data_IF_713676662480
#
_entry.id   IF_713676662480
#
_cell.length_a   1.000
_cell.length_b   1.000
_cell.length_c   1.000
_cell.angle_alpha   90.00
_cell.angle_beta   90.00
_cell.angle_gamma   90.00
#
_symmetry.space_group_name_H-M   'P 1'
#
loop_
_entity.id
_entity.type
_entity.pdbx_description
1 polymer ?
#
# COMPACT_ATOMS: atom_id res chain seq x y z
N UNK A 1 -0.91 7.35 -7.03
CA UNK A 1 0.32 6.41 -7.68
C UNK A 1 -0.75 5.08 -7.86
N UNK A 2 -0.28 4.83 -8.64
CA UNK A 2 -1.69 3.41 -9.22
C UNK A 2 -0.60 2.38 -9.56
N UNK A 3 -0.70 1.05 -9.11
CA UNK A 3 -0.04 -0.10 -9.75
C UNK A 3 1.85 -0.18 -9.97
N UNK A 4 2.12 0.44 -8.45
CA UNK A 4 3.45 1.10 -8.49
C UNK A 4 3.86 0.50 -7.46
N UNK A 5 5.39 -0.02 -7.06
CA UNK A 5 6.31 0.03 -6.35
C UNK A 5 7.08 1.20 -5.84
N UNK A 6 7.02 0.79 -4.46
CA UNK A 6 7.65 2.04 -3.49
C UNK A 6 8.56 1.59 -3.25
N UNK A 7 10.04 1.25 -3.13
CA UNK A 7 10.73 0.32 -2.56
C UNK A 7 12.44 0.82 -2.12
N UNK A 8 12.48 0.34 -1.21
CA UNK A 8 14.16 0.77 -0.30
C UNK A 8 14.62 2.30 -0.70
N UNK A 9 13.25 3.26 -0.59
CA UNK A 9 13.70 4.50 -0.14
C UNK A 9 13.89 5.28 1.25
N UNK A 10 14.92 6.13 1.87
CA UNK A 10 15.51 6.17 3.08
C UNK A 10 15.25 7.53 3.21
N UNK A 11 14.13 8.32 4.13
CA UNK A 11 14.18 9.28 5.00
C UNK A 11 14.37 9.00 6.47
N UNK A 12 14.42 10.09 7.22
CA UNK A 12 14.37 10.55 8.31
C UNK A 12 13.45 10.25 9.39
N UNK A 13 12.04 10.63 8.66
CA UNK A 13 10.51 9.95 8.86
C UNK A 13 10.10 9.54 7.42
N UNK A 14 9.31 8.69 7.07
CA UNK A 14 8.52 8.51 5.99
C UNK A 14 9.19 8.32 4.47
N UNK A 15 10.19 6.65 4.51
CA UNK A 15 10.85 6.93 3.42
C UNK A 15 9.64 6.37 2.01
N UNK A 16 8.36 6.01 2.61
CA UNK A 16 7.61 5.19 1.22
C UNK A 16 6.60 6.23 0.82
N UNK A 17 6.57 7.89 1.02
CA UNK A 17 5.88 8.84 0.76
C UNK A 17 6.38 10.37 1.40
N UNK A 18 5.84 11.21 0.55
CA UNK A 18 6.35 13.07 1.43
C UNK A 18 4.78 13.40 2.36
N UNK A 19 5.79 13.48 3.23
CA UNK A 19 4.92 13.57 4.66
C UNK A 19 3.91 14.67 4.28
N UNK A 20 3.92 16.51 4.06
CA UNK A 20 3.54 17.11 3.55
C UNK A 20 2.75 17.09 2.08
N UNK A 21 2.35 16.32 2.01
CA UNK A 21 1.34 16.74 0.56
C UNK A 21 0.37 15.65 0.74
N UNK A 22 -1.18 15.40 -0.21
CA UNK A 22 -1.33 14.44 -0.80
C UNK A 22 -1.40 13.48 -1.33
N UNK A 23 -1.51 12.17 -0.88
CA UNK A 23 -1.31 11.09 -1.24
C UNK A 23 -2.36 9.99 -1.91
N UNK A 24 -2.50 9.56 -2.70
CA UNK A 24 -3.46 8.79 -2.93
C UNK A 24 -2.69 7.32 -3.49
N UNK A 25 -3.21 6.38 -2.96
CA UNK A 25 -2.30 4.92 -3.06
C UNK A 25 -3.48 3.96 -3.38
N UNK A 26 -3.35 3.86 -4.76
CA UNK A 26 -4.23 2.56 -5.26
C UNK A 26 -3.62 1.29 -6.01
N UNK A 27 -4.05 0.44 -5.38
CA UNK A 27 -3.30 -1.16 -6.48
C UNK A 27 -1.53 -0.82 -5.91
N UNK A 28 -1.06 -0.51 -5.22
CA UNK A 28 0.87 -0.15 -4.94
C UNK A 28 1.04 -0.76 -3.90
N UNK A 29 2.77 -1.13 -4.17
CA UNK A 29 3.66 -1.83 -2.72
C UNK A 29 4.19 -0.94 -2.18
N UNK A 30 4.17 -0.91 -1.18
CA UNK A 30 5.24 -0.26 -0.58
C UNK A 30 5.91 -1.15 0.64
N UNK A 31 7.62 -1.37 0.13
CA UNK A 31 7.67 -2.42 0.59
C UNK A 31 9.99 -1.65 0.76
N UNK A 32 10.18 -2.37 2.28
CA UNK A 32 11.43 -1.95 2.48
C UNK A 32 12.22 -0.43 2.44
N UNK A 33 11.17 0.25 2.87
CA UNK A 33 11.23 1.48 3.14
C UNK A 33 12.06 1.96 4.61
N UNK A 34 13.32 3.08 4.72
CA UNK A 34 13.37 3.13 5.76
C UNK A 34 12.76 4.99 6.55
N UNK A 35 12.77 4.50 7.89
CA UNK A 35 11.93 5.71 8.73
C UNK A 35 10.71 5.73 8.25
N UNK A 36 9.62 4.45 7.58
CA UNK A 36 8.27 4.37 7.80
C UNK A 36 7.71 4.29 6.43
N UNK A 37 6.69 3.55 6.31
CA UNK A 37 6.24 3.09 5.32
C UNK A 37 5.61 4.38 4.46
N UNK A 38 4.37 4.24 4.88
CA UNK A 38 3.40 5.22 4.89
C UNK A 38 3.29 5.84 5.94
N UNK A 39 3.30 7.34 5.63
CA UNK A 39 3.06 8.64 6.64
C UNK A 39 2.20 9.57 6.12
N UNK A 40 0.98 9.91 6.88
CA UNK A 40 0.35 11.66 6.87
C UNK A 40 0.33 12.28 8.06
N UNK A 41 1.51 13.68 8.06
CA UNK A 41 0.99 14.47 9.27
C UNK A 41 0.53 16.13 8.84
N UNK A 42 0.39 16.51 9.71
CA UNK A 42 0.22 17.87 9.18
C UNK A 42 -1.00 18.63 8.54
N UNK A 43 -2.44 17.91 8.50
CA UNK A 43 -3.82 17.72 7.06
C UNK A 43 -3.52 17.09 5.93
N UNK A 44 -1.54 16.66 6.06
CA UNK A 44 -1.80 15.66 4.48
C UNK A 44 -2.91 15.09 4.49
N UNK A 45 -3.88 14.94 3.43
CA UNK A 45 -5.05 13.63 3.46
C UNK A 45 -4.61 12.53 2.21
N UNK A 46 -4.25 11.46 3.28
CA UNK A 46 -3.81 10.21 2.33
C UNK A 46 -4.92 9.22 2.16
N UNK A 47 -4.76 8.35 1.26
CA UNK A 47 -5.83 7.51 1.24
C UNK A 47 -5.34 6.41 0.22
N UNK A 48 -5.82 5.15 1.01
CA UNK A 48 -5.26 3.78 0.36
C UNK A 48 -5.99 3.10 0.02
N UNK A 49 -6.58 2.59 -1.37
CA UNK A 49 -6.88 1.59 -1.85
C UNK A 49 -6.36 0.29 -2.06
N UNK A 50 -6.65 -0.94 -2.02
CA UNK A 50 -6.04 -2.19 -2.55
C UNK A 50 -4.39 -2.06 -2.38
N UNK A 51 -4.14 -1.80 -1.61
CA UNK A 51 -2.32 -1.39 -1.53
C UNK A 51 -2.50 -2.34 -0.06
N UNK A 52 -1.01 -2.89 -0.36
CA UNK A 52 0.27 -3.46 0.33
C UNK A 52 1.60 -2.40 1.07
N UNK A 53 1.00 -2.78 2.57
CA UNK A 53 2.56 -1.76 2.88
C UNK A 53 3.00 -2.81 3.90
N UNK A 54 4.52 -3.15 3.04
CA UNK A 54 5.01 -4.36 3.91
C UNK A 54 6.64 -4.00 4.21
N UNK A 55 6.40 -5.08 5.41
CA UNK A 55 7.75 -4.14 6.36
C UNK A 55 9.31 -3.51 5.45
N UNK A 56 8.90 -2.62 6.76
CA UNK A 56 9.99 -1.59 6.75
C UNK A 56 11.27 -1.82 6.93
N UNK A 57 12.37 -1.47 6.81
CA UNK A 57 13.62 -1.71 7.08
C UNK A 57 13.78 -0.87 8.45
N UNK A 58 12.78 -0.03 8.99
CA UNK A 58 13.26 0.93 10.08
C UNK A 58 11.66 1.12 10.21
N UNK A 59 11.29 1.71 11.30
CA UNK A 59 10.03 2.26 11.82
C UNK A 59 8.73 1.60 11.49
N UNK A 60 7.84 2.25 11.52
CA UNK A 60 6.09 1.81 11.44
C UNK A 60 5.91 1.44 9.76
N UNK A 61 4.99 0.41 9.91
CA UNK A 61 4.44 0.47 7.89
C UNK A 61 3.63 1.91 8.05
N UNK A 62 2.60 2.19 8.94
CA UNK A 62 1.36 3.34 8.98
C UNK A 62 2.18 4.32 10.11
N UNK A 63 2.60 5.56 9.56
CA UNK A 63 2.68 6.32 11.02
C UNK A 63 2.23 7.86 10.48
N UNK A 64 1.29 7.81 11.12
CA UNK A 64 0.30 8.86 11.41
C UNK A 64 -0.90 9.22 12.27
N UNK A 65 -1.29 10.26 12.44
CA UNK A 65 -2.06 10.71 13.43
C UNK A 65 -3.11 11.59 12.58
N UNK A 66 -4.26 10.06 12.08
CA UNK A 66 -5.54 10.16 12.00
C UNK A 66 -5.92 10.61 10.87
N UNK A 67 -4.93 11.79 9.65
CA UNK A 67 -5.37 11.95 8.46
C UNK A 67 -5.60 11.43 7.49
N UNK A 68 -5.44 9.88 7.61
CA UNK A 68 -4.74 8.82 6.71
C UNK A 68 -5.89 8.08 6.77
N UNK A 69 -6.59 7.76 5.17
CA UNK A 69 -7.74 7.29 5.21
C UNK A 69 -7.63 6.06 4.64
N UNK A 70 -8.02 4.45 5.14
CA UNK A 70 -8.77 3.38 4.32
C UNK A 70 -9.86 3.45 3.53
N UNK A 71 -9.46 3.39 2.07
CA UNK A 71 -10.73 3.60 1.76
C UNK A 71 -10.88 2.15 0.62
N UNK A 72 -10.08 0.89 0.66
CA UNK A 72 -10.70 -0.33 0.27
C UNK A 72 -10.02 -1.50 1.32
N UNK A 73 -9.52 -2.51 0.71
CA UNK A 73 -9.10 -3.56 1.01
C UNK A 73 -7.69 -3.77 1.19
N UNK A 74 -7.10 -3.00 2.41
CA UNK A 74 -5.72 -2.77 2.35
C UNK A 74 -5.04 -3.82 3.49
N UNK A 75 -3.70 -4.32 2.83
CA UNK A 75 -2.85 -5.36 3.66
C UNK A 75 -1.36 -4.48 4.21
N UNK A 76 -1.69 -4.97 5.61
CA UNK A 76 -0.04 -4.62 6.30
C UNK A 76 0.93 -5.81 6.87
N UNK A 77 2.16 -5.15 7.38
CA UNK A 77 2.55 -7.06 7.99
C UNK A 77 2.90 -6.33 9.43
N UNK A 78 3.05 -5.34 9.87
CA UNK A 78 3.29 -5.14 11.54
C UNK A 78 2.19 -4.72 12.10
N UNK A 79 0.90 -4.25 11.82
CA UNK A 79 -0.25 -4.14 12.25
C UNK A 79 -0.52 -2.85 12.28
N UNK A 80 0.38 -1.90 12.03
CA UNK A 80 0.70 -0.21 12.50
C UNK A 80 -0.64 0.69 12.05
N UNK A 81 -0.80 -0.17 10.75
CA UNK A 81 -2.21 0.58 10.08
C UNK A 81 -3.38 0.40 10.56
N UNK A 82 -3.84 -0.45 11.54
CA UNK A 82 -4.73 -0.72 12.37
C UNK A 82 -5.46 0.31 13.11
N UNK A 83 -5.07 1.41 13.25
CA UNK A 83 -5.11 2.61 13.77
C UNK A 83 -5.85 3.99 12.93
N UNK A 84 -5.73 3.66 11.75
CA UNK A 84 -6.24 4.61 10.58
C UNK A 84 -7.33 4.80 10.51
N UNK A 85 -8.34 5.74 10.24
CA UNK A 85 -9.73 6.03 9.55
C UNK A 85 -9.99 5.60 8.57
N UNK A 86 -11.23 5.13 8.98
CA UNK A 86 -11.86 4.05 7.96
C UNK A 86 -12.96 5.41 6.80
N UNK A 87 -12.03 5.48 5.84
CA UNK A 87 -13.16 5.91 5.01
C UNK A 87 -14.01 4.81 4.27
N UNK A 88 -14.64 3.37 4.90
CA UNK A 88 -15.29 2.83 3.97
C UNK A 88 -14.46 1.87 3.64
N UNK A 89 -13.10 1.33 3.87
CA UNK A 89 -11.66 0.82 3.92
C UNK A 89 -11.59 -0.20 4.95
N UNK A 90 -10.48 -1.11 4.91
CA UNK A 90 -9.55 -1.75 5.70
C UNK A 90 -8.76 -2.30 5.79
N UNK A 91 -7.80 -1.91 7.19
CA UNK A 91 -6.75 -2.72 6.87
C UNK A 91 -6.26 -4.04 7.72
N UNK A 92 -5.81 -5.09 6.88
CA UNK A 92 -5.58 -6.67 7.85
C UNK A 92 -4.38 -6.74 8.17
N UNK A 93 -3.66 -7.11 8.87
CA UNK A 93 -2.57 -7.31 9.38
C UNK A 93 -2.28 -9.03 8.71
N UNK A 94 -1.14 -9.11 7.83
CA UNK A 94 -0.82 -10.43 7.19
C UNK A 94 0.88 -10.14 7.88
N UNK A 95 1.13 -11.64 7.55
CA UNK A 95 2.68 -12.11 7.45
C UNK A 95 3.25 -11.45 5.97
N UNK A 96 4.48 -10.91 6.01
CA UNK A 96 5.47 -10.74 4.95
C UNK A 96 5.27 -12.09 4.00
N UNK A 97 5.26 -12.98 4.38
CA UNK A 97 5.33 -14.78 3.92
C UNK A 97 3.86 -15.32 3.25
N UNK A 98 2.85 -15.13 3.66
CA UNK A 98 1.86 -14.81 3.49
C UNK A 98 1.26 -13.75 2.18
N UNK A 99 1.90 -12.68 1.86
CA UNK A 99 2.13 -11.99 0.82
C UNK A 99 2.63 -12.79 -0.38
N UNK A 100 3.50 -13.89 -0.39
CA UNK A 100 4.58 -13.93 -1.50
C UNK A 100 4.76 -13.39 -2.36
N UNK A 101 5.39 -12.38 -2.10
CA UNK A 101 5.91 -11.29 -3.02
C UNK A 101 7.63 -11.45 -3.94
N UNK A 102 7.53 -11.86 -5.04
CA UNK A 102 8.63 -12.46 -5.74
C UNK A 102 9.38 -10.94 -5.96
N UNK A 103 10.33 -11.40 -6.56
CA UNK A 103 11.55 -10.81 -7.10
C UNK A 103 11.01 -9.34 -7.26
N UNK A 104 12.18 -7.80 -7.06
CA UNK A 104 11.09 -6.65 -7.90
C UNK A 104 11.86 -6.69 -9.13
N UNK A 105 10.96 -6.88 -10.31
CA UNK A 105 11.26 -7.53 -11.74
C UNK A 105 10.13 -6.70 -12.52
N UNK A 106 10.35 -6.30 -13.75
CA UNK A 106 9.89 -5.77 -14.65
C UNK A 106 8.42 -6.02 -15.15
N UNK A 107 7.38 -6.10 -14.55
CA UNK A 107 5.33 -6.98 -14.48
C UNK A 107 4.82 -6.15 -15.45
N UNK A 108 5.36 -5.07 -16.42
CA UNK A 108 4.69 -4.69 -17.19
C UNK A 108 4.01 -3.28 -16.93
N UNK A 109 3.89 -2.41 -15.40
CA UNK A 109 3.82 -1.33 -15.07
C UNK A 109 4.91 -0.51 -15.25
N UNK A 110 4.68 0.92 -15.13
CA UNK A 110 5.64 2.24 -15.21
C UNK A 110 6.53 1.90 -14.02
N UNK A 111 6.85 1.22 -13.32
CA UNK A 111 8.08 1.30 -12.25
C UNK A 111 8.02 -0.82 -12.59
N UNK A 112 9.46 -1.12 -11.95
CA UNK A 112 9.46 -2.68 -11.81
C UNK A 112 8.59 -2.77 -10.14
N UNK A 113 7.94 -3.74 -10.42
CA UNK A 113 7.41 -4.54 -8.98
C UNK A 113 7.26 -5.28 -8.70
N UNK A 114 6.67 -6.32 -7.27
CA UNK A 114 7.11 -6.82 -7.00
C UNK A 114 5.54 -7.90 -7.18
N UNK A 115 5.66 -8.96 -8.10
CA UNK A 115 4.44 -9.61 -8.42
C UNK A 115 4.41 -10.39 -7.37
N UNK A 116 2.64 -10.79 -7.29
CA UNK A 116 2.14 -11.44 -6.35
C UNK A 116 2.42 -12.85 -6.52
N UNK A 117 3.44 -13.80 -5.97
CA UNK A 117 3.07 -15.23 -6.22
C UNK A 117 1.85 -16.16 -6.23
N UNK A 118 1.83 -17.72 -6.62
CA UNK A 118 0.45 -18.35 -6.27
C UNK A 118 0.01 -18.41 -5.21
N UNK A 119 -0.92 -18.44 -4.45
CA UNK A 119 -1.75 -18.63 -3.08
C UNK A 119 -0.88 -17.25 -2.21
N UNK A 120 -0.45 -16.29 -2.74
CA UNK A 120 -0.87 -15.12 -2.13
C UNK A 120 -1.78 -14.68 -1.48
N UNK A 121 -1.96 -14.70 -0.22
CA UNK A 121 -3.62 -13.97 0.50
C UNK A 121 -3.59 -12.65 -0.17
N UNK A 122 -3.13 -11.69 -1.05
CA UNK A 122 -3.52 -10.31 -1.71
C UNK A 122 -4.35 -10.19 -3.03
N UNK A 123 -4.02 -11.75 -3.26
CA UNK A 123 -4.75 -12.24 -4.91
C UNK A 123 -6.13 -11.78 -4.19
N UNK A 124 -6.85 -11.59 -5.87
CA UNK A 124 -8.55 -11.65 -5.18
C UNK A 124 -8.99 -10.49 -4.29
N UNK A 125 -8.37 -9.55 -3.32
CA UNK A 125 -8.59 -9.23 -2.07
C UNK A 125 -8.70 -7.59 -2.14
N UNK A 126 -8.59 -7.39 -3.73
CA UNK A 126 -9.12 -5.81 -3.70
C UNK A 126 -10.49 -5.38 -3.71
N UNK A 127 -11.46 -4.43 -2.75
CA UNK A 127 -12.27 -4.00 -3.09
C UNK A 127 -12.84 -4.44 -4.60
N UNK A 128 -13.74 -4.29 -5.49
CA UNK A 128 -14.56 -4.66 -6.57
C UNK A 128 -15.16 -3.53 -6.93
N UNK A 129 -16.02 -2.75 -5.55
CA UNK A 129 -16.61 -1.08 -5.90
C UNK A 129 -15.63 -0.17 -6.22
N UNK A 130 -14.36 -0.41 -6.12
CA UNK A 130 -13.23 0.62 -6.49
C UNK A 130 -12.16 0.14 -8.02
N UNK A 131 -12.91 -1.05 -7.95
CA UNK A 131 -11.94 -1.28 -9.70
C UNK A 131 -12.97 -0.55 -10.40
N UNK A 132 -13.21 0.63 -11.08
CA UNK A 132 -14.18 1.25 -11.57
C UNK A 132 -13.82 0.64 -12.52
N UNK A 133 -15.24 0.13 -13.56
CA UNK A 133 -16.01 0.26 -14.77
C UNK A 133 -14.67 -0.48 -15.54
N UNK A 134 -13.86 -1.61 -15.45
CA UNK A 134 -13.53 -2.15 -16.76
C UNK A 134 -14.74 -2.51 -17.31
N UNK A 135 -15.58 -2.02 -18.12
CA UNK A 135 -16.62 -2.45 -18.95
C UNK A 135 -16.03 -3.79 -19.78
N UNK A 136 -16.31 -4.98 -19.38
CA UNK A 136 -16.55 -6.07 -20.53
C UNK A 136 -16.14 -5.34 -21.76
N UNK A 137 -14.79 -5.65 -22.49
CA UNK A 137 -14.67 -5.86 -24.39
C UNK A 137 -15.70 -7.38 -23.75
N UNK A 138 -16.93 -6.82 -24.27
CA UNK A 138 -17.42 -8.23 -24.96
C UNK A 138 -17.58 -8.40 -26.83
N UNK A 139 -16.53 -9.18 -27.27
CA UNK A 139 -16.52 -10.42 -28.17
C UNK A 139 -15.95 -9.15 -29.56
#
# INVERSE_FOLDING_TARGET
MTNSTLSANSAGSCGGNNEDGTVSLVSSTLTANSGGGLCSFRFANASVTNSLVVKTAAGQNCLSDDDLISAGTNLDTDGSCARLRTGGGTFRRVTAAQLKLGQLADNGGPTRSHALLMGSVAIDRGSQAMCGSLRTIND
#
